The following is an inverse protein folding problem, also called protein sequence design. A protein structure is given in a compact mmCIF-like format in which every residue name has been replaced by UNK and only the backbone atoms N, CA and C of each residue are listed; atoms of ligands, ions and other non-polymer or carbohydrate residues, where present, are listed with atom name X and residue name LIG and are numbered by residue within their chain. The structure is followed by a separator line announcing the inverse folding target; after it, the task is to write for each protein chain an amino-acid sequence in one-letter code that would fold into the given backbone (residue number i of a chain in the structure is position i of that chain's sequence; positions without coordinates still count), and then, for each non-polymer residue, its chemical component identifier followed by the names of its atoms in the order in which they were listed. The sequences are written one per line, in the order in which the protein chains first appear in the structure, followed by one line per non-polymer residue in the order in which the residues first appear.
data_IF_217576272563
#
_entry.id   IF_217576272563
#
_cell.length_a   1.000
_cell.length_b   1.000
_cell.length_c   1.000
_cell.angle_alpha   90.00
_cell.angle_beta   90.00
_cell.angle_gamma   90.00
#
_symmetry.space_group_name_H-M   'P 1'
#
loop_
_entity.id
_entity.type
_entity.pdbx_description
1 polymer ?
#
# COMPACT_ATOMS: atom_id res chain seq x y z
N UNK A 1 9.44 1.54 -4.22
CA UNK A 1 8.35 2.27 -4.76
C UNK A 1 6.87 1.65 -3.77
N UNK A 2 6.90 0.82 -4.59
CA UNK A 2 5.68 0.12 -3.89
C UNK A 2 5.30 -0.02 -2.85
N UNK A 3 5.93 -0.91 -2.25
CA UNK A 3 5.82 -1.34 -0.76
C UNK A 3 6.44 -0.29 0.04
N UNK A 4 7.19 0.54 -0.36
CA UNK A 4 7.53 1.78 0.71
C UNK A 4 5.81 2.87 0.80
N UNK A 5 5.22 2.75 -0.86
CA UNK A 5 3.83 3.52 -0.74
C UNK A 5 2.86 3.13 -0.12
N UNK A 6 2.68 1.81 -0.38
CA UNK A 6 1.51 1.11 0.49
C UNK A 6 1.60 0.68 2.42
N UNK A 7 2.91 1.13 2.67
CA UNK A 7 3.02 0.95 4.04
C UNK A 7 3.12 2.20 4.59
N UNK A 8 3.23 3.33 3.96
CA UNK A 8 3.32 4.97 4.12
C UNK A 8 1.50 4.55 4.35
N UNK A 9 0.28 4.32 3.86
CA UNK A 9 -0.50 4.26 3.26
C UNK A 9 -1.24 4.04 5.01
N UNK A 10 -0.44 2.91 4.93
CA UNK A 10 -1.13 1.38 6.48
C UNK A 10 -0.71 2.11 7.36
N UNK A 11 0.13 2.66 8.08
CA UNK A 11 1.34 3.40 8.71
C UNK A 11 0.25 4.73 9.25
N UNK A 12 -0.29 5.55 8.66
CA UNK A 12 -1.07 6.99 8.20
C UNK A 12 -2.34 6.75 8.92
N UNK A 13 -3.07 5.35 8.74
CA UNK A 13 -4.12 4.68 9.24
C UNK A 13 -4.21 4.87 10.66
N UNK A 14 -3.15 5.35 11.17
CA UNK A 14 -2.85 4.98 12.51
C UNK A 14 -3.64 6.29 13.38
N UNK A 15 -3.66 7.22 12.65
CA UNK A 15 -3.91 8.92 12.66
C UNK A 15 -5.56 8.42 13.21
N UNK A 16 -6.31 7.87 12.23
CA UNK A 16 -7.53 7.71 12.46
C UNK A 16 -8.87 6.11 13.06
N UNK A 17 -7.54 5.45 13.43
CA UNK A 17 -8.12 4.31 13.69
C UNK A 17 -7.31 3.43 14.95
N UNK A 18 -8.29 3.54 15.85
CA UNK A 18 -7.83 2.96 17.31
C UNK A 18 -7.02 1.19 17.55
N UNK A 19 -7.32 0.52 15.95
CA UNK A 19 -6.93 -0.62 16.12
C UNK A 19 -6.04 -0.43 14.56
N UNK A 20 -5.40 0.10 14.19
CA UNK A 20 -4.61 0.59 12.69
C UNK A 20 -3.62 -0.17 12.96
N UNK A 21 -2.90 -1.04 13.95
CA UNK A 21 -1.81 -1.83 14.17
C UNK A 21 -2.04 -2.90 13.73
N UNK A 22 -3.13 -3.28 14.24
CA UNK A 22 -3.84 -4.84 13.59
C UNK A 22 -4.15 -5.39 12.34
N UNK A 23 -4.59 -4.07 11.88
CA UNK A 23 -4.79 -4.14 10.79
C UNK A 23 -4.52 -4.04 9.24
N UNK A 24 -2.88 -2.83 10.03
CA UNK A 24 -1.76 -2.60 9.05
C UNK A 24 -0.99 -4.50 9.05
N UNK A 25 -0.75 -5.19 10.01
CA UNK A 25 -0.27 -6.25 10.03
C UNK A 25 -0.59 -7.49 9.50
N UNK A 26 -1.99 -7.72 9.51
CA UNK A 26 -2.81 -8.39 8.81
C UNK A 26 -2.63 -7.89 7.25
N UNK A 27 -2.48 -6.72 6.66
CA UNK A 27 -1.89 -6.50 5.64
C UNK A 27 -0.61 -6.94 4.98
N UNK A 28 -0.03 -6.22 5.59
CA UNK A 28 1.20 -6.68 5.43
C UNK A 28 1.37 -8.10 5.28
N UNK A 29 0.79 -8.80 5.91
CA UNK A 29 1.45 -10.56 6.21
C UNK A 29 0.76 -10.86 4.45
N UNK A 30 -1.00 -10.49 4.80
CA UNK A 30 -1.39 -10.77 3.43
C UNK A 30 -0.59 -10.09 1.93
N UNK A 31 0.34 -9.33 1.64
CA UNK A 31 1.11 -8.68 0.83
C UNK A 31 1.93 -9.87 0.89
N UNK A 32 3.18 -10.38 1.82
CA UNK A 32 3.92 -11.06 2.22
C UNK A 32 3.34 -12.59 0.75
N UNK A 33 2.11 -13.12 1.78
CA UNK A 33 1.48 -14.20 1.24
C UNK A 33 1.21 -14.52 0.07
N UNK A 34 0.52 -13.11 -0.44
CA UNK A 34 -0.06 -13.23 -2.02
C UNK A 34 1.16 -12.89 -2.76
N UNK A 35 2.20 -12.67 -2.39
CA UNK A 35 3.77 -12.30 -3.34
C UNK A 35 3.87 -13.20 -3.12
N UNK A 36 4.50 -14.16 -2.73
CA UNK A 36 5.15 -15.92 -2.70
C UNK A 36 4.63 -16.95 -3.73
N UNK A 37 2.52 -16.80 -4.15
CA UNK A 37 1.80 -17.35 -4.85
C UNK A 37 2.25 -16.97 -5.92
N UNK A 38 2.41 -17.67 -6.81
CA UNK A 38 2.46 -17.69 -8.51
C UNK A 38 0.76 -16.81 -9.11
N UNK A 39 1.40 -15.51 -9.88
CA UNK A 39 0.15 -14.89 -10.83
C UNK A 39 -1.00 -15.93 -11.49
N UNK A 40 -0.55 -17.12 -11.69
CA UNK A 40 -2.16 -17.81 -12.66
C UNK A 40 -2.85 -18.10 -11.61
N UNK A 41 -2.62 -18.63 -10.58
CA UNK A 41 -3.52 -18.71 -9.64
C UNK A 41 -4.25 -17.28 -9.22
N UNK A 42 -4.40 -16.39 -9.69
CA UNK A 42 -5.41 -15.58 -9.37
C UNK A 42 -6.33 -14.91 -10.89
N UNK A 43 -7.26 -15.77 -10.61
CA UNK A 43 -8.37 -14.83 -11.74
C UNK A 43 -9.78 -14.55 -11.92
N UNK A 44 -9.75 -13.71 -12.78
CA UNK A 44 -10.99 -12.61 -12.64
C UNK A 44 -10.87 -11.55 -11.49
N UNK A 45 -12.32 -11.63 -10.57
CA UNK A 45 -11.84 -10.05 -9.83
C UNK A 45 -11.08 -10.65 -8.67
N UNK A 46 -10.44 -11.61 -8.25
CA UNK A 46 -9.36 -12.04 -7.27
C UNK A 46 -7.83 -11.20 -7.75
N UNK A 47 -7.62 -11.44 -9.34
CA UNK A 47 -6.83 -10.79 -9.84
C UNK A 47 -6.87 -9.06 -9.86
N UNK A 48 -7.65 -8.62 -9.82
CA UNK A 48 -8.32 -7.63 -9.18
C UNK A 48 -7.60 -6.76 -8.57
N UNK A 49 -7.98 -7.38 -7.29
CA UNK A 49 -8.18 -7.00 -5.92
C UNK A 49 -7.08 -7.07 -5.80
N UNK A 50 -5.94 -8.04 -5.82
CA UNK A 50 -4.35 -8.39 -5.77
C UNK A 50 -3.50 -7.08 -6.01
N UNK A 51 -3.83 -6.98 -7.43
CA UNK A 51 -3.04 -5.75 -7.75
C UNK A 51 -3.57 -4.12 -7.45
N UNK A 52 -4.74 -4.29 -6.93
CA UNK A 52 -5.36 -2.64 -6.17
C UNK A 52 -4.95 -2.78 -5.09
N UNK A 53 -5.40 -3.71 -4.05
CA UNK A 53 -5.54 -3.71 -2.51
C UNK A 53 -4.22 -3.84 -1.97
N UNK A 54 -3.96 -4.70 -2.15
CA UNK A 54 -2.33 -6.21 -1.76
C UNK A 54 -1.05 -5.33 -2.07
N UNK A 55 -1.39 -4.28 -3.43
CA UNK A 55 -0.11 -4.87 -4.35
C UNK A 55 0.67 -5.87 -5.11
N UNK A 56 0.30 -7.38 -4.25
CA UNK A 56 1.71 -8.00 -4.21
C UNK A 56 1.75 -8.77 -5.83
N UNK A 57 0.55 -8.31 -6.52
CA UNK A 57 0.77 -9.00 -8.00
C UNK A 57 1.80 -7.82 -8.82
N UNK A 58 2.59 -6.40 -8.64
CA UNK A 58 2.93 -6.08 -9.21
C UNK A 58 4.82 -6.61 -8.45
N UNK A 59 4.52 -6.99 -7.76
CA UNK A 59 5.99 -7.33 -6.68
C UNK A 59 6.09 -8.82 -7.02
N UNK A 60 5.17 -9.82 -7.56
CA UNK A 60 5.72 -10.94 -8.13
C UNK A 60 5.27 -11.32 -9.89
N UNK A 61 4.63 -10.61 -10.63
CA UNK A 61 4.48 -10.34 -11.92
C UNK A 61 5.34 -9.30 -12.53
N UNK A 62 5.75 -8.49 -12.05
CA UNK A 62 7.03 -7.65 -13.04
C UNK A 62 8.21 -8.02 -13.23
N UNK A 63 8.60 -8.33 -12.23
CA UNK A 63 10.13 -9.47 -12.77
C UNK A 63 10.39 -10.48 -13.50
N UNK A 64 8.99 -11.56 -13.58
CA UNK A 64 8.82 -12.10 -14.62
C UNK A 64 8.51 -11.70 -15.58
N UNK A 65 7.79 -10.54 -15.97
CA UNK A 65 7.66 -10.32 -17.30
C UNK A 65 9.04 -9.80 -18.04
N UNK A 66 9.76 -9.09 -17.27
CA UNK A 66 11.25 -8.41 -17.70
C UNK A 66 11.55 -9.12 -18.27
N UNK A 67 11.98 -10.48 -16.91
CA UNK A 67 13.09 -11.35 -17.70
C UNK A 67 12.61 -12.03 -18.70
N UNK A 68 11.78 -12.85 -18.48
CA UNK A 68 11.37 -14.04 -19.77
C UNK A 68 10.43 -13.37 -20.72
N UNK A 69 9.67 -12.18 -20.58
CA UNK A 69 9.55 -12.06 -21.88
C UNK A 69 9.87 -10.76 -22.53
N UNK A 70 10.85 -9.83 -21.88
CA UNK A 70 11.37 -8.94 -22.30
C UNK A 70 10.50 -7.86 -22.28
N UNK A 71 9.85 -7.78 -21.27
CA UNK A 71 8.42 -6.68 -21.76
C UNK A 71 8.71 -5.74 -20.64
N UNK A 72 9.84 -4.88 -20.98
CA UNK A 72 10.33 -3.60 -20.27
C UNK A 72 9.32 -2.17 -19.79
N UNK A 73 8.18 -2.23 -20.33
CA UNK A 73 6.92 -1.58 -20.95
C UNK A 73 6.65 -1.82 -19.01
N UNK A 74 6.63 -2.89 -18.41
CA UNK A 74 6.27 -3.22 -17.30
C UNK A 74 6.79 -2.19 -15.94
N UNK A 75 8.09 -1.83 -16.47
CA UNK A 75 8.39 -1.06 -15.23
C UNK A 75 8.84 0.11 -14.90
N UNK A 76 7.88 0.64 -16.25
CA UNK A 76 7.24 2.10 -16.24
C UNK A 76 6.12 2.12 -15.57
N UNK A 77 5.26 1.14 -15.89
CA UNK A 77 3.78 1.19 -15.35
C UNK A 77 4.28 0.64 -13.80
N UNK A 78 5.30 -0.22 -13.06
CA UNK A 78 5.33 -0.27 -11.58
C UNK A 78 5.78 1.00 -11.17
N UNK A 79 6.67 1.43 -11.76
CA UNK A 79 7.14 3.17 -11.09
C UNK A 79 5.74 4.03 -10.66
N UNK A 80 5.17 4.29 -12.27
CA UNK A 80 4.12 5.01 -12.22
C UNK A 80 2.76 4.62 -10.97
N UNK A 81 2.84 3.73 -10.62
CA UNK A 81 1.45 2.82 -10.14
C UNK A 81 2.41 3.23 -8.53
N UNK A 82 3.85 2.98 -8.27
CA UNK A 82 4.65 3.43 -6.91
C UNK A 82 4.77 4.40 -6.73
N UNK A 83 5.10 5.68 -7.97
CA UNK A 83 4.38 6.91 -7.41
C UNK A 83 2.82 7.47 -6.48
N UNK A 84 1.99 6.56 -7.61
CA UNK A 84 0.91 7.30 -7.27
C UNK A 84 0.31 6.60 -5.61
N UNK A 85 1.07 5.43 -5.23
CA UNK A 85 0.79 5.35 -4.08
C UNK A 85 1.37 6.04 -2.96
N UNK A 86 2.56 6.21 -3.37
CA UNK A 86 3.42 7.29 -2.42
C UNK A 86 2.51 8.88 -2.29
N UNK A 87 2.14 9.25 -3.32
CA UNK A 87 1.40 10.50 -3.32
C UNK A 87 0.06 10.19 -2.36
N UNK A 88 -0.74 9.21 -2.94
CA UNK A 88 -1.44 8.79 -1.57
C UNK A 88 -1.57 8.68 -0.50
N UNK A 89 -0.23 8.08 -0.01
CA UNK A 89 0.30 8.06 0.80
C UNK A 89 0.52 9.08 1.49
N UNK A 90 1.10 10.42 1.03
CA UNK A 90 1.79 11.52 1.70
C UNK A 90 0.56 12.22 1.73
N UNK A 91 -0.48 12.00 1.10
CA UNK A 91 -2.01 12.85 1.04
C UNK A 91 -2.55 12.77 2.39
N UNK A 92 -2.53 11.38 2.92
CA UNK A 92 -3.30 10.67 3.85
C UNK A 92 -2.68 10.93 5.06
N UNK A 93 -0.96 10.96 4.89
CA UNK A 93 -0.29 11.14 6.48
C UNK A 93 -0.64 12.71 6.58
N UNK A 94 -0.70 13.92 5.68
CA UNK A 94 -0.33 14.89 5.85
C UNK A 94 -1.88 15.13 6.44
N UNK A 95 -3.20 14.16 6.00
CA UNK A 95 -4.47 14.64 6.79
C UNK A 95 -4.17 14.15 8.19
N UNK A 96 -4.00 12.89 8.73
CA UNK A 96 -3.76 12.10 9.84
C UNK A 96 -3.29 13.27 10.59
N UNK A 97 -1.71 13.68 10.13
CA UNK A 97 -1.30 14.55 11.18
C UNK A 97 -1.96 16.33 11.25
N UNK A 98 -2.64 16.52 10.68
CA UNK A 98 -3.43 17.48 11.23
C UNK A 98 -4.89 17.74 11.63
N UNK A 99 -5.40 15.85 11.68
CA UNK A 99 -6.34 15.42 12.35
C UNK A 99 -6.11 15.39 13.81
N UNK A 100 -4.50 14.62 14.07
CA UNK A 100 -4.23 14.21 15.56
C UNK A 100 -3.82 15.99 16.03
N UNK A 101 -3.08 16.64 15.26
CA UNK A 101 -3.26 17.78 15.92
C UNK A 101 -3.81 18.67 16.84
N UNK A 102 -5.22 18.74 15.33
CA UNK A 102 -6.46 19.08 16.61
C UNK A 102 -7.40 18.66 17.54
N UNK A 103 -6.90 17.83 17.35
CA UNK A 103 -7.06 16.96 18.78
C UNK A 103 -6.85 17.21 20.07
N UNK A 104 -5.72 17.53 19.98
CA UNK A 104 -4.67 17.46 20.89
C UNK A 104 -4.95 18.90 21.65
N UNK A 105 -4.84 19.67 20.86
CA UNK A 105 -5.06 21.36 21.53
C UNK A 105 -6.31 21.63 22.02
N UNK A 106 -7.12 20.52 22.26
CA UNK A 106 -8.57 20.20 23.01
C UNK A 106 -7.84 19.94 24.29
N UNK A 107 -7.20 19.05 24.33
CA UNK A 107 -6.73 18.77 25.53
C UNK A 107 -5.34 19.99 26.41
N UNK A 108 -4.82 20.47 25.52
CA UNK A 108 -4.00 21.80 26.49
C UNK A 108 -4.58 23.01 26.46
N UNK A 109 -6.09 22.78 26.33
CA UNK A 109 -6.96 24.25 26.55
C UNK A 109 -8.17 23.86 28.44
N UNK A 110 -8.01 22.66 28.10
CA UNK A 110 -8.94 21.81 29.36
C UNK A 110 -8.21 22.11 30.78
N UNK A 111 -6.86 21.97 30.87
CA UNK A 111 -5.89 22.53 32.42
C UNK A 111 -5.47 24.37 32.30
#
# INVERSE_FOLDING_TARGET
AIIHGFLLILGSLGFFLKSADGIGTELYNALITFSTYPNWIFQGAAKWIIFTVIPAGFISYVPVQVIYNRAYLWILGSLGFGILLNVIGCIIFSRGLKYFETGNTFVLRAD
#
